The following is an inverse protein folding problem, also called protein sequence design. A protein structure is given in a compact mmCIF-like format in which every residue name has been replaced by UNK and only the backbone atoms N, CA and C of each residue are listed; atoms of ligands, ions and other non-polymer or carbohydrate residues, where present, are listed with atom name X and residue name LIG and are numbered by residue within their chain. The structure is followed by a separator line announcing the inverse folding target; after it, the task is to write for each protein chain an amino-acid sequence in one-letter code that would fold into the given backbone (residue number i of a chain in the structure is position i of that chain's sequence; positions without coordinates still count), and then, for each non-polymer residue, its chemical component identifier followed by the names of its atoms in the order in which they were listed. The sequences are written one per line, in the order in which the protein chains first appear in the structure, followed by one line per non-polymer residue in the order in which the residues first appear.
data_IF_485811635050
#
_entry.id   IF_485811635050
#
_cell.length_a   1.000
_cell.length_b   1.000
_cell.length_c   1.000
_cell.angle_alpha   90.00
_cell.angle_beta   90.00
_cell.angle_gamma   90.00
#
_symmetry.space_group_name_H-M   'P 1'
#
loop_
_entity.id
_entity.type
_entity.pdbx_description
1 polymer ?
#
# COMPACT_ATOMS: atom_id res chain seq x y z
N UNK A 1 19.02 22.03 -1.47
CA UNK A 1 18.29 20.92 -1.95
C UNK A 1 16.79 21.14 -0.22
N UNK A 2 16.08 21.32 -1.47
CA UNK A 2 14.23 21.63 -0.73
C UNK A 2 14.26 20.02 -0.68
N UNK A 3 14.07 19.51 0.64
CA UNK A 3 13.61 18.06 0.54
C UNK A 3 12.08 18.40 0.92
N UNK A 4 11.37 17.51 0.36
CA UNK A 4 10.14 17.24 0.71
C UNK A 4 9.59 16.41 1.79
N UNK A 5 9.27 16.92 2.68
CA UNK A 5 8.59 16.26 3.77
C UNK A 5 8.26 15.28 3.71
N UNK A 6 7.00 15.18 2.82
CA UNK A 6 6.03 13.63 2.20
C UNK A 6 6.63 13.31 1.68
N UNK A 7 8.13 13.07 1.06
CA UNK A 7 8.85 12.16 0.18
C UNK A 7 9.20 10.97 1.26
N UNK A 8 8.95 9.62 0.88
CA UNK A 8 9.77 8.13 1.56
C UNK A 8 10.37 7.50 0.12
N UNK A 9 11.07 6.76 1.05
CA UNK A 9 11.89 5.78 -0.38
C UNK A 9 10.91 4.83 -0.75
N UNK A 10 9.60 4.22 -0.16
CA UNK A 10 8.69 3.47 -0.91
C UNK A 10 6.99 4.26 0.10
N UNK A 11 6.39 3.53 -0.76
CA UNK A 11 5.18 4.44 -0.27
C UNK A 11 4.78 4.10 1.35
N UNK A 12 4.39 4.84 1.50
CA UNK A 12 4.11 5.22 3.42
C UNK A 12 2.54 4.97 3.90
N UNK A 13 2.83 4.03 4.24
CA UNK A 13 1.24 3.92 5.07
C UNK A 13 0.77 4.88 5.65
N UNK A 14 1.31 5.76 6.42
CA UNK A 14 0.23 7.24 7.14
C UNK A 14 -0.44 7.81 5.66
N UNK A 15 -0.10 7.42 4.23
CA UNK A 15 -0.92 8.03 2.72
C UNK A 15 -2.24 7.07 2.74
N UNK A 16 -2.26 5.73 3.47
CA UNK A 16 -3.44 5.11 3.23
C UNK A 16 -4.74 5.91 3.01
N UNK A 17 -5.16 6.70 4.74
CA UNK A 17 -6.33 7.10 4.84
C UNK A 17 -6.38 8.34 4.03
N UNK A 18 -5.65 8.95 3.21
CA UNK A 18 -5.92 10.08 2.33
C UNK A 18 -6.37 9.49 1.20
N UNK A 19 -6.47 8.14 0.73
CA UNK A 19 -6.79 7.80 -0.25
C UNK A 19 -8.09 7.15 -0.43
N UNK A 20 -8.95 7.40 1.09
CA UNK A 20 -10.36 6.81 1.32
C UNK A 20 -11.15 7.56 0.46
N UNK A 21 -11.72 8.63 0.27
CA UNK A 21 -12.40 9.47 -0.61
C UNK A 21 -12.53 9.37 -2.12
N UNK A 22 -11.29 9.37 -2.53
CA UNK A 22 -11.11 9.23 -4.27
C UNK A 22 -11.99 8.76 -5.21
N UNK A 23 -12.13 7.98 -4.64
CA UNK A 23 -13.35 6.58 -5.35
C UNK A 23 -14.79 6.52 -5.18
N UNK A 24 -15.46 5.60 -5.37
CA UNK A 24 -16.66 5.18 -4.49
C UNK A 24 -16.76 4.63 -3.51
N UNK A 25 -17.98 3.73 -3.18
CA UNK A 25 -18.40 3.16 -2.07
C UNK A 25 -17.64 2.20 -1.37
N UNK A 26 -17.12 1.45 -2.45
CA UNK A 26 -16.72 0.12 -2.71
C UNK A 26 -14.96 0.13 -1.92
N UNK A 27 -14.31 1.15 -2.97
CA UNK A 27 -12.73 1.36 -2.69
C UNK A 27 -12.99 2.32 -1.09
N UNK A 28 -13.86 2.86 -0.84
CA UNK A 28 -14.06 3.76 0.73
C UNK A 28 -13.84 2.78 1.65
N UNK A 29 -14.68 1.92 1.55
CA UNK A 29 -15.22 0.50 2.56
C UNK A 29 -13.83 -0.03 2.82
N UNK A 30 -13.34 -0.60 1.40
CA UNK A 30 -12.39 -1.07 1.46
C UNK A 30 -10.76 -0.48 2.64
N UNK A 31 -10.97 0.61 1.77
CA UNK A 31 -9.57 1.64 2.86
C UNK A 31 -10.23 1.87 4.30
N UNK A 32 -11.30 2.00 4.37
CA UNK A 32 -11.65 1.87 6.22
C UNK A 32 -11.05 0.15 6.60
N UNK A 33 -11.34 -0.64 6.03
CA UNK A 33 -10.74 -1.65 6.51
C UNK A 33 -9.15 -1.51 6.98
N UNK A 34 -8.46 -1.07 6.06
CA UNK A 34 -7.20 -0.87 6.40
C UNK A 34 -6.52 -0.10 6.85
N UNK A 35 -7.38 0.69 7.19
CA UNK A 35 -7.28 1.97 8.31
C UNK A 35 -7.25 1.48 9.32
N UNK A 36 -7.59 0.31 9.76
CA UNK A 36 -7.96 -0.49 11.16
C UNK A 36 -6.54 -1.16 11.83
N UNK A 37 -5.57 -1.36 10.50
CA UNK A 37 -4.00 -1.68 10.35
C UNK A 37 -2.74 -0.69 10.15
N UNK A 38 -3.30 0.56 10.02
CA UNK A 38 -1.80 1.76 9.99
C UNK A 38 -0.84 1.60 11.14
N UNK A 39 -1.74 1.31 11.63
CA UNK A 39 -0.54 2.00 13.42
C UNK A 39 0.53 0.42 13.21
N UNK A 40 0.04 -0.60 12.63
CA UNK A 40 1.07 -1.67 12.36
C UNK A 40 1.34 -2.31 10.90
N UNK A 41 2.72 -1.46 10.75
CA UNK A 41 3.31 -1.55 9.14
C UNK A 41 3.51 -2.78 8.84
N UNK A 42 3.81 -3.89 9.67
CA UNK A 42 3.90 -4.89 9.47
C UNK A 42 3.12 -6.46 9.46
N UNK A 43 1.76 -5.90 9.47
CA UNK A 43 0.44 -6.15 9.22
C UNK A 43 0.08 -6.90 7.87
N UNK A 44 -0.15 -8.18 7.29
CA UNK A 44 0.25 -8.79 5.76
C UNK A 44 -0.62 -7.96 5.01
N UNK A 45 -1.99 -6.98 5.32
CA UNK A 45 -2.79 -5.95 4.58
C UNK A 45 -2.29 -4.68 3.99
N UNK A 46 -1.46 -4.30 5.21
CA UNK A 46 -0.89 -2.76 5.17
C UNK A 46 0.42 -2.95 4.04
N UNK A 47 1.26 -4.42 4.48
CA UNK A 47 2.10 -4.71 2.89
C UNK A 47 1.90 -4.81 1.74
N UNK A 48 0.84 -5.68 1.31
CA UNK A 48 -0.04 -6.22 0.35
C UNK A 48 -0.09 -4.77 -0.25
N UNK A 49 -0.44 -3.47 0.83
CA UNK A 49 -1.34 -2.74 0.17
C UNK A 49 -0.19 -1.75 -0.39
N UNK A 50 0.67 -1.39 0.31
CA UNK A 50 2.40 -1.04 0.17
C UNK A 50 2.75 -1.57 -0.86
N UNK A 51 2.99 -2.78 -1.54
CA UNK A 51 3.48 -3.57 -2.02
C UNK A 51 2.81 -2.96 -3.74
N UNK A 52 0.88 -3.62 -3.52
CA UNK A 52 0.41 -2.54 -4.82
C UNK A 52 0.63 -1.26 -5.12
N UNK A 53 0.89 -0.33 -4.29
CA UNK A 53 1.18 0.78 -4.17
C UNK A 53 3.06 1.35 -4.80
N UNK A 54 3.69 0.27 -4.48
CA UNK A 54 5.13 0.52 -4.90
C UNK A 54 5.25 -0.09 -6.39
N UNK A 55 4.35 -0.92 -7.03
CA UNK A 55 4.07 -1.50 -8.53
C UNK A 55 3.38 -0.41 -8.81
N UNK A 56 1.60 0.29 -8.69
CA UNK A 56 1.00 1.24 -9.25
C UNK A 56 1.65 2.16 -9.36
N UNK A 57 2.63 2.75 -8.48
CA UNK A 57 3.37 4.42 -8.45
C UNK A 57 4.69 4.29 -9.03
N UNK A 58 4.82 2.89 -9.53
CA UNK A 58 6.92 2.96 -9.99
C UNK A 58 7.75 3.38 -8.69
N UNK A 59 7.42 3.14 -7.63
CA UNK A 59 7.84 3.73 -6.73
C UNK A 59 9.69 3.13 -6.66
N UNK A 60 9.69 2.00 -6.83
CA UNK A 60 11.35 2.02 -7.19
C UNK A 60 12.02 2.73 -8.71
N UNK A 61 11.50 3.24 -8.95
CA UNK A 61 11.94 4.55 -10.32
C UNK A 61 11.65 5.51 -10.01
N UNK A 62 11.24 5.63 -8.42
CA UNK A 62 11.52 7.34 -8.34
C UNK A 62 12.50 7.87 -7.47
N UNK A 63 13.02 8.96 -8.36
CA UNK A 63 14.11 9.30 -7.49
C UNK A 63 14.18 10.89 -7.11
N UNK A 64 15.16 11.59 -6.54
CA UNK A 64 14.67 12.30 -5.47
C UNK A 64 14.47 13.83 -6.53
N UNK A 65 15.13 13.70 -7.96
CA UNK A 65 14.98 15.02 -8.69
C UNK A 65 13.80 14.51 -9.63
N UNK A 66 13.05 13.53 -9.14
CA UNK A 66 11.94 12.83 -10.13
C UNK A 66 10.35 14.04 -9.75
N UNK A 67 9.82 14.57 -10.80
CA UNK A 67 8.93 15.31 -10.50
C UNK A 67 7.99 14.63 -9.85
N UNK A 68 7.38 13.36 -9.35
CA UNK A 68 6.91 12.50 -8.30
C UNK A 68 7.65 12.98 -6.97
N UNK A 69 8.80 12.79 -6.89
CA UNK A 69 9.47 13.14 -5.42
C UNK A 69 9.43 14.40 -5.04
N UNK A 70 9.85 15.51 -6.02
CA UNK A 70 9.35 16.72 -5.43
C UNK A 70 7.89 17.68 -5.24
N UNK A 71 6.80 16.20 -5.60
CA UNK A 71 5.91 16.23 -4.80
C UNK A 71 4.99 16.19 -3.82
N UNK A 72 5.71 15.19 -3.50
CA UNK A 72 5.42 14.22 -2.13
C UNK A 72 4.51 12.58 -2.31
N UNK A 73 4.62 12.01 -1.42
CA UNK A 73 4.55 10.76 -1.98
C UNK A 73 2.79 10.71 -1.65
N UNK A 74 2.05 12.04 -1.09
CA UNK A 74 0.63 11.49 -0.55
C UNK A 74 -0.06 12.04 -1.92
N UNK A 75 0.75 13.28 -2.49
CA UNK A 75 0.24 13.80 -3.82
C UNK A 75 -0.02 12.89 -4.60
N UNK A 76 1.19 12.08 -5.20
CA UNK A 76 1.35 11.23 -5.76
C UNK A 76 0.77 10.15 -5.76
N UNK A 77 0.25 9.60 -5.22
CA UNK A 77 -0.70 8.11 -4.64
C UNK A 77 -2.05 8.64 -4.89
N UNK A 78 -2.32 10.31 -4.69
CA UNK A 78 -3.82 10.34 -5.04
C UNK A 78 -3.99 10.40 -6.35
N UNK A 79 -2.87 10.86 -6.88
CA UNK A 79 -2.79 11.15 -8.64
C UNK A 79 -3.04 9.70 -8.77
N UNK A 80 -2.70 8.87 -8.65
CA UNK A 80 -2.43 7.47 -9.23
C UNK A 80 -3.84 6.45 -9.00
N UNK A 81 -4.38 6.58 -7.82
CA UNK A 81 -5.74 6.01 -7.05
C UNK A 81 -6.69 6.49 -7.87
N UNK A 82 -6.95 8.36 -7.98
CA UNK A 82 -7.77 8.96 -8.51
C UNK A 82 -8.04 8.94 -9.78
N UNK A 83 -6.73 8.77 -10.52
CA UNK A 83 -6.66 8.52 -12.44
C UNK A 83 -6.63 7.06 -12.74
N UNK A 84 -6.88 5.85 -11.73
CA UNK A 84 -6.91 4.30 -12.30
C UNK A 84 -8.08 4.17 -13.20
N UNK A 85 -8.17 4.01 -14.03
CA UNK A 85 -9.00 3.63 -15.48
C UNK A 85 -10.04 2.66 -15.17
N UNK A 86 -9.67 1.20 -14.58
CA UNK A 86 -10.34 0.57 -13.99
C UNK A 86 -11.70 0.82 -13.05
N UNK A 87 -12.28 0.00 -12.39
CA UNK A 87 -13.42 -0.05 -11.40
C UNK A 87 -12.82 -0.51 -10.07
N UNK A 88 -13.62 0.06 -9.26
CA UNK A 88 -13.17 0.12 -7.85
C UNK A 88 -12.52 -1.13 -7.25
N UNK A 89 -13.24 -2.19 -7.94
CA UNK A 89 -13.32 -4.05 -8.19
C UNK A 89 -12.16 -4.28 -9.07
N UNK A 90 -11.74 -3.71 -9.55
CA UNK A 90 -10.30 -4.16 -10.58
C UNK A 90 -8.90 -3.58 -10.04
N UNK A 91 -9.11 -2.22 -9.32
CA UNK A 91 -8.19 -1.67 -8.15
C UNK A 91 -8.15 -2.65 -7.29
N UNK A 92 -9.20 -2.68 -6.08
CA UNK A 92 -9.18 -3.79 -5.07
C UNK A 92 -8.54 -5.59 -5.61
N UNK A 93 -8.67 -6.08 -6.99
CA UNK A 93 -7.93 -7.17 -7.95
C UNK A 93 -6.54 -7.07 -7.33
N UNK A 94 -6.33 -6.14 -7.79
CA UNK A 94 -4.48 -5.38 -7.47
C UNK A 94 -4.25 -5.68 -6.32
N UNK A 95 -4.80 -4.89 -5.32
CA UNK A 95 -4.14 -5.59 -4.10
C UNK A 95 -4.40 -6.93 -4.01
N UNK A 96 -5.55 -7.66 -4.04
CA UNK A 96 -5.26 -9.19 -3.78
C UNK A 96 -4.17 -9.68 -4.23
N UNK A 97 -3.94 -9.77 -5.66
CA UNK A 97 -2.70 -10.20 -6.45
C UNK A 97 -1.19 -9.32 -5.46
N UNK A 98 -1.30 -8.54 -5.41
CA UNK A 98 -0.58 -7.92 -4.10
C UNK A 98 -0.50 -9.05 -2.97
N UNK A 99 -1.47 -9.23 -2.15
CA UNK A 99 -1.65 -10.49 -1.08
C UNK A 99 -0.92 -11.38 -0.81
N UNK A 100 -1.25 -12.44 -2.66
CA UNK A 100 -1.03 -13.60 -2.82
C UNK A 100 0.67 -13.82 -3.32
N UNK A 101 1.09 -12.15 -3.96
CA UNK A 101 2.51 -12.14 -3.78
C UNK A 101 3.41 -11.84 -2.24
N UNK A 102 2.83 -11.27 -1.26
CA UNK A 102 3.30 -11.52 -0.28
C UNK A 102 3.52 -13.37 0.60
N UNK A 103 2.42 -13.24 0.23
CA UNK A 103 1.58 -14.63 1.13
C UNK A 103 2.66 -16.19 0.41
N UNK A 104 3.03 -15.88 -0.94
CA UNK A 104 3.78 -16.68 -1.60
C UNK A 104 5.46 -16.35 -1.20
N UNK A 105 5.55 -15.14 -1.19
CA UNK A 105 7.06 -14.96 -0.32
C UNK A 105 7.57 -15.48 1.02
N UNK A 106 6.67 -15.14 2.06
CA UNK A 106 6.11 -15.63 2.85
C UNK A 106 6.39 -17.25 3.19
N UNK A 107 5.83 -17.77 2.41
CA UNK A 107 5.21 -19.19 2.31
C UNK A 107 6.77 -19.79 1.82
N UNK A 108 7.90 -19.00 0.89
CA UNK A 108 8.70 -20.01 0.06
C UNK A 108 10.35 -19.56 1.18
N UNK A 109 9.77 -18.06 2.11
CA UNK A 109 11.10 -18.00 3.21
C UNK A 109 10.52 -18.46 4.83
N UNK A 110 10.25 -19.61 5.08
CA UNK A 110 9.76 -20.09 6.30
C UNK A 110 11.03 -19.41 7.62
N UNK A 111 12.02 -19.47 7.18
CA UNK A 111 13.41 -18.95 8.46
C UNK A 111 12.85 -17.10 8.27
N UNK A 112 12.54 -16.52 7.58
CA UNK A 112 12.82 -15.20 7.62
C UNK A 112 12.12 -14.41 9.48
N UNK A 113 12.49 -13.66 9.58
CA UNK A 113 12.36 -12.70 10.67
C UNK A 113 11.16 -12.38 11.11
N UNK A 114 10.43 -11.84 9.35
CA UNK A 114 9.38 -11.44 9.25
C UNK A 114 7.75 -12.40 9.15
N UNK A 115 8.35 -14.11 9.51
CA UNK A 115 7.50 -14.91 9.42
C UNK A 115 6.75 -15.02 10.80
N UNK A 116 7.63 -14.02 12.05
CA UNK A 116 7.18 -14.20 13.13
C UNK A 116 5.97 -13.55 12.99
N UNK A 117 6.14 -12.45 12.90
CA UNK A 117 5.62 -10.71 12.84
C UNK A 117 4.42 -11.47 11.96
N UNK A 118 4.38 -11.89 10.74
CA UNK A 118 3.05 -11.97 10.05
C UNK A 118 2.37 -13.24 10.50
N UNK A 119 2.63 -14.26 11.01
CA UNK A 119 2.17 -15.29 11.91
C UNK A 119 0.97 -14.41 12.83
N UNK A 120 1.54 -13.68 13.64
CA UNK A 120 0.93 -12.87 14.42
C UNK A 120 -0.63 -12.25 13.96
N UNK A 121 -0.13 -12.04 12.66
CA UNK A 121 -1.34 -11.17 12.26
C UNK A 121 -2.35 -11.68 11.34
N UNK A 122 -1.58 -13.24 10.88
CA UNK A 122 -2.65 -14.19 10.11
C UNK A 122 -3.48 -15.56 11.07
N UNK A 123 -3.26 -14.94 12.50
CA UNK A 123 -4.36 -15.74 12.99
C UNK A 123 -5.52 -15.06 13.81
N UNK A 124 -5.71 -14.17 13.48
CA UNK A 124 -7.28 -13.28 13.47
C UNK A 124 -7.89 -13.55 12.22
N UNK A 125 -9.18 -14.48 12.47
CA UNK A 125 -9.94 -14.38 11.33
C UNK A 125 -10.54 -12.71 11.05
N UNK A 126 -10.60 -12.40 9.78
CA UNK A 126 -11.26 -11.37 9.73
C UNK A 126 -12.86 -11.53 9.87
N UNK A 127 -13.41 -10.70 11.21
CA UNK A 127 -14.71 -10.51 11.41
C UNK A 127 -15.93 -10.02 10.04
#
# INVERSE_FOLDING_TARGET
MLHQPDTEIIFPPRVIPSLRNLRGPEWREFVDGLCQHTTNDTHADILAFTWMMVKLNSCLACHADSYRAMRGCTLCSQNTIGRFKGTDAELIACFKVAREDILAWITANPSSPMLEILRQCFAAPSR
#
